data_IF_833722349008
#
_entry.id   IF_833722349008
#
_cell.length_a   1.000
_cell.length_b   1.000
_cell.length_c   1.000
_cell.angle_alpha   90.00
_cell.angle_beta   90.00
_cell.angle_gamma   90.00
#
_symmetry.space_group_name_H-M   'P 1'
#
loop_
_entity.id
_entity.type
_entity.pdbx_description
1 polymer ?
#
# COMPACT_ATOMS: atom_id res chain seq x y z
N UNK A 1 13.55 48.28 -32.78
CA UNK A 1 12.62 47.37 -32.37
C UNK A 1 13.43 46.45 -31.97
N UNK A 2 13.98 46.48 -30.55
CA UNK A 2 14.67 45.35 -29.65
C UNK A 2 14.03 44.41 -29.49
N UNK A 3 14.59 43.60 -29.51
CA UNK A 3 14.04 41.98 -29.08
C UNK A 3 14.71 41.50 -27.93
N UNK A 4 13.71 41.65 -26.82
CA UNK A 4 14.05 41.21 -25.78
C UNK A 4 14.47 39.78 -25.71
N UNK A 5 15.38 38.77 -25.51
CA UNK A 5 15.83 37.57 -24.84
C UNK A 5 15.48 37.17 -23.78
N UNK A 6 13.93 36.84 -23.53
CA UNK A 6 13.89 36.45 -22.70
C UNK A 6 14.63 34.77 -21.83
N UNK A 7 15.08 34.92 -21.05
CA UNK A 7 15.62 33.95 -20.42
C UNK A 7 14.83 33.36 -20.11
N UNK A 8 14.30 31.46 -20.39
CA UNK A 8 13.70 31.03 -19.96
C UNK A 8 14.41 30.36 -18.73
N UNK A 9 14.27 30.96 -18.03
CA UNK A 9 14.43 30.23 -16.53
C UNK A 9 14.19 28.88 -16.37
N UNK A 10 14.65 27.87 -16.42
CA UNK A 10 14.30 26.59 -16.47
C UNK A 10 14.04 26.30 -14.88
N UNK A 11 12.71 26.20 -14.20
CA UNK A 11 12.89 25.99 -12.75
C UNK A 11 13.52 24.24 -12.97
N UNK A 12 14.63 24.19 -12.47
CA UNK A 12 15.20 22.95 -12.00
C UNK A 12 13.88 22.12 -10.92
N UNK A 13 13.90 21.09 -11.09
CA UNK A 13 12.82 19.80 -10.54
C UNK A 13 13.76 20.04 -9.39
N UNK A 14 13.80 19.72 -8.29
CA UNK A 14 14.00 19.91 -7.06
C UNK A 14 14.33 18.42 -7.39
N UNK A 15 15.87 18.04 -7.23
CA UNK A 15 16.45 16.59 -7.37
C UNK A 15 15.94 16.22 -6.19
N UNK A 16 14.52 15.11 -6.57
CA UNK A 16 13.66 14.12 -5.65
C UNK A 16 15.00 13.40 -4.61
N UNK A 17 15.25 13.62 -3.61
CA UNK A 17 16.26 13.27 -2.33
C UNK A 17 15.53 12.11 -2.22
N UNK A 18 16.39 10.96 -2.76
CA UNK A 18 16.32 9.61 -2.54
C UNK A 18 16.21 9.77 -0.74
N UNK A 19 15.23 8.89 -0.07
CA UNK A 19 14.88 8.83 1.31
C UNK A 19 16.23 8.11 2.31
N UNK A 20 16.24 8.70 3.09
CA UNK A 20 17.56 7.59 3.60
C UNK A 20 16.96 6.58 4.67
N UNK A 21 17.88 5.62 4.54
CA UNK A 21 16.80 4.52 4.99
C UNK A 21 17.88 3.73 5.98
N UNK A 22 17.30 2.63 6.63
CA UNK A 22 18.24 1.52 7.79
C UNK A 22 17.48 -0.17 7.36
N UNK A 23 18.28 -0.15 6.77
CA UNK A 23 17.74 -1.68 6.02
C UNK A 23 19.00 -2.81 7.01
N UNK A 24 17.78 -3.91 7.70
CA UNK A 24 18.11 -4.94 8.20
C UNK A 24 18.16 -6.12 7.91
N UNK A 25 18.78 -7.35 7.16
CA UNK A 25 18.51 -8.28 6.49
C UNK A 25 18.57 -9.29 7.67
N UNK A 26 17.86 -10.54 7.70
CA UNK A 26 17.75 -11.51 8.41
C UNK A 26 19.36 -11.93 8.89
N UNK A 27 19.92 -12.25 8.25
CA UNK A 27 21.45 -12.37 8.36
C UNK A 27 22.08 -11.36 9.29
N UNK A 28 21.24 -10.63 9.66
CA UNK A 28 21.67 -9.25 11.02
C UNK A 28 22.80 -8.36 10.53
N UNK A 29 23.18 -8.53 8.85
CA UNK A 29 23.60 -7.61 8.11
C UNK A 29 22.77 -5.99 8.39
N UNK A 30 23.37 -4.57 8.94
CA UNK A 30 22.83 -3.43 8.73
C UNK A 30 23.54 -2.48 7.69
N UNK A 31 22.42 -1.97 6.83
CA UNK A 31 23.02 -1.21 5.92
C UNK A 31 22.00 0.30 6.12
N UNK A 32 23.05 1.22 5.85
CA UNK A 32 22.61 2.81 6.05
C UNK A 32 22.71 3.47 4.82
N UNK A 33 21.77 3.90 4.21
CA UNK A 33 22.17 4.03 2.59
C UNK A 33 20.35 4.99 2.07
N UNK A 34 20.24 5.11 1.24
CA UNK A 34 19.28 5.61 0.30
C UNK A 34 18.33 4.21 -0.67
N UNK A 35 16.60 4.96 -0.57
CA UNK A 35 15.94 4.54 -1.45
C UNK A 35 16.00 4.41 -2.72
N UNK A 36 16.02 3.90 -3.69
CA UNK A 36 16.61 3.84 -4.88
C UNK A 36 15.14 3.64 -5.73
N UNK A 37 13.91 3.34 -5.22
CA UNK A 37 12.99 3.09 -5.47
C UNK A 37 11.66 3.74 -4.48
N UNK A 38 10.31 3.77 -5.42
CA UNK A 38 9.20 4.45 -4.95
C UNK A 38 9.21 3.40 -3.97
N UNK A 39 8.46 3.84 -2.51
CA UNK A 39 7.60 2.77 -1.34
C UNK A 39 6.98 2.05 -2.01
N UNK A 40 6.05 2.22 -3.60
CA UNK A 40 4.94 2.07 -4.12
C UNK A 40 5.27 0.74 -5.22
N UNK A 41 6.61 0.67 -4.98
CA UNK A 41 7.29 -0.37 -6.39
C UNK A 41 7.97 -1.30 -5.14
N UNK A 42 7.88 -1.33 -4.14
CA UNK A 42 8.60 -2.49 -3.31
C UNK A 42 7.88 -4.01 -3.32
N UNK A 43 7.11 -4.24 -4.04
CA UNK A 43 6.21 -5.71 -4.14
C UNK A 43 6.96 -6.86 -3.81
N UNK A 44 8.16 -6.74 -4.67
CA UNK A 44 8.85 -7.94 -4.87
C UNK A 44 10.52 -7.47 -4.31
N UNK A 45 10.62 -6.96 -4.12
CA UNK A 45 12.46 -6.57 -3.83
C UNK A 45 12.06 -4.87 -3.37
N UNK A 46 13.35 -4.26 -2.81
CA UNK A 46 13.64 -3.40 -2.65
C UNK A 46 15.39 -2.78 -3.47
N UNK A 47 15.25 -1.61 -3.79
CA UNK A 47 16.54 -1.03 -4.25
C UNK A 47 16.91 -0.16 -3.21
N UNK A 48 18.55 -0.18 -3.08
CA UNK A 48 18.91 0.40 -1.73
C UNK A 48 20.16 0.48 -2.44
N UNK A 49 21.40 1.88 -2.16
CA UNK A 49 22.34 2.11 -2.47
C UNK A 49 23.32 2.97 -1.16
N UNK A 50 24.19 2.57 -0.65
CA UNK A 50 24.78 2.63 0.68
C UNK A 50 25.22 4.32 0.73
N UNK A 51 25.29 5.25 -0.79
CA UNK A 51 25.52 6.48 -0.83
C UNK A 51 24.39 6.90 -1.87
N UNK A 52 24.55 8.45 -2.00
CA UNK A 52 23.58 9.12 -3.16
C UNK A 52 24.02 8.68 -4.44
N UNK A 53 25.40 8.73 -4.93
CA UNK A 53 25.93 7.85 -6.44
C UNK A 53 26.45 6.66 -5.92
N UNK A 54 26.07 5.88 -4.85
CA UNK A 54 26.80 4.72 -4.97
C UNK A 54 25.63 3.55 -5.82
N UNK A 55 26.41 2.40 -5.56
CA UNK A 55 26.03 1.11 -6.58
C UNK A 55 24.81 0.69 -6.30
N UNK A 56 23.28 0.59 -7.08
CA UNK A 56 22.28 -0.13 -6.77
C UNK A 56 22.35 -1.39 -6.47
N UNK A 57 21.83 -1.91 -5.39
CA UNK A 57 21.89 -2.89 -4.98
C UNK A 57 20.11 -3.43 -4.70
N UNK A 58 19.75 -4.87 -5.16
CA UNK A 58 18.65 -5.42 -5.19
C UNK A 58 18.50 -6.33 -3.86
N UNK A 59 17.54 -6.64 -2.71
CA UNK A 59 17.13 -7.39 -2.46
C UNK A 59 15.98 -7.59 -2.12
N UNK A 60 15.51 -9.02 -2.26
CA UNK A 60 14.16 -9.18 -1.76
C UNK A 60 13.40 -9.53 -0.90
N UNK A 61 12.10 -9.47 -0.63
CA UNK A 61 11.85 -9.21 0.52
C UNK A 61 11.75 -10.31 1.54
N UNK A 62 12.32 -11.54 0.94
CA UNK A 62 12.51 -12.39 1.77
C UNK A 62 13.48 -12.31 3.01
N UNK A 63 14.70 -11.27 2.22
CA UNK A 63 15.98 -11.23 2.82
C UNK A 63 15.78 -10.09 3.71
N UNK A 64 14.93 -9.69 3.86
CA UNK A 64 14.69 -8.23 4.96
C UNK A 64 13.89 -9.00 5.83
N UNK A 65 14.64 -7.92 7.42
CA UNK A 65 14.22 -8.26 8.55
C UNK A 65 12.96 -6.97 8.50
N UNK A 66 14.07 -5.91 8.32
CA UNK A 66 12.97 -4.65 8.50
C UNK A 66 13.35 -3.68 7.23
N UNK A 67 12.78 -2.86 7.20
CA UNK A 67 13.49 -1.11 6.47
C UNK A 67 12.98 0.64 7.26
N UNK A 68 13.18 0.45 7.94
CA UNK A 68 13.34 2.15 8.45
C UNK A 68 13.22 2.75 7.08
N UNK A 69 12.29 3.70 6.74
CA UNK A 69 12.62 4.57 5.72
C UNK A 69 12.56 6.36 6.57
N UNK A 70 13.65 7.35 6.36
CA UNK A 70 13.51 8.15 7.28
C UNK A 70 12.78 9.03 6.76
N UNK A 71 12.51 10.04 7.72
CA UNK A 71 11.11 11.48 7.50
C UNK A 71 10.00 10.77 6.51
N UNK A 72 9.24 9.43 6.15
CA UNK A 72 8.39 9.01 5.15
C UNK A 72 6.87 9.35 5.26
N UNK A 73 6.59 9.53 6.42
CA UNK A 73 5.37 9.99 6.99
C UNK A 73 5.09 11.57 6.89
N UNK A 74 3.87 11.77 6.03
CA UNK A 74 3.55 13.54 5.76
C UNK A 74 3.99 14.36 7.50
N UNK A 75 4.18 14.04 8.66
CA UNK A 75 4.57 14.18 9.58
C UNK A 75 6.16 14.58 9.67
N UNK A 76 6.52 13.76 9.03
CA UNK A 76 8.30 13.62 8.92
C UNK A 76 8.84 12.56 9.59
N UNK A 77 7.98 12.20 10.25
CA UNK A 77 8.59 10.73 11.25
C UNK A 77 8.78 9.43 10.07
N UNK A 78 9.57 8.50 11.19
CA UNK A 78 10.10 7.43 10.38
C UNK A 78 9.12 6.51 9.92
N UNK A 79 9.32 6.04 9.10
CA UNK A 79 8.06 4.40 8.90
C UNK A 79 9.02 3.34 8.83
N UNK A 80 8.41 2.24 9.71
CA UNK A 80 9.28 0.85 9.82
C UNK A 80 8.57 -0.11 8.99
N UNK A 81 8.70 -0.43 7.84
CA UNK A 81 8.19 -1.39 6.64
C UNK A 81 8.59 -3.14 7.47
N UNK A 82 7.86 -4.08 7.49
CA UNK A 82 8.66 -5.53 7.70
C UNK A 82 7.64 -6.45 7.18
N UNK A 83 8.23 -7.39 7.03
CA UNK A 83 7.64 -8.66 5.71
C UNK A 83 6.19 -9.35 6.31
N UNK A 84 5.51 -9.05 5.75
CA UNK A 84 4.17 -10.47 5.64
C UNK A 84 4.14 -11.13 5.07
N UNK A 85 3.22 -11.99 5.57
CA UNK A 85 2.90 -12.98 4.45
C UNK A 85 1.56 -13.12 3.98
N UNK A 86 0.91 -12.82 3.30
CA UNK A 86 -0.49 -11.99 3.35
C UNK A 86 -1.13 -13.46 3.08
N UNK A 87 -2.52 -13.53 3.30
CA UNK A 87 -3.06 -14.87 2.86
C UNK A 87 -3.73 -14.88 1.56
N UNK A 88 -3.63 -16.20 0.96
CA UNK A 88 -3.93 -16.03 -0.21
C UNK A 88 -5.57 -17.05 -0.15
N UNK A 89 -6.84 -15.96 -0.45
CA UNK A 89 -8.26 -16.96 -0.46
C UNK A 89 -8.45 -17.80 -1.51
N UNK A 90 -7.87 -18.06 -2.37
CA UNK A 90 -7.86 -18.57 -3.54
C UNK A 90 -7.47 -20.06 -3.21
N UNK A 91 -6.32 -19.87 -3.02
CA UNK A 91 -5.49 -21.22 -2.66
C UNK A 91 -5.58 -21.94 -1.42
N UNK A 92 -6.28 -21.29 -0.51
CA UNK A 92 -6.10 -21.32 1.05
C UNK A 92 -4.64 -21.56 1.70
N UNK A 93 -3.79 -20.97 1.69
CA UNK A 93 -2.59 -20.69 1.96
C UNK A 93 -1.83 -19.36 2.10
N UNK A 94 -1.25 -19.34 2.74
CA UNK A 94 0.12 -18.26 2.70
C UNK A 94 0.69 -18.26 1.42
N UNK A 95 0.69 -16.52 1.10
CA UNK A 95 1.47 -16.66 -0.15
C UNK A 95 3.21 -16.76 0.72
N UNK A 96 4.13 -17.05 -0.37
CA UNK A 96 5.13 -17.60 -0.29
C UNK A 96 6.69 -16.51 -0.30
N UNK A 97 5.93 -15.06 -0.88
CA UNK A 97 6.68 -14.24 -0.66
C UNK A 97 6.01 -13.35 -0.07
N UNK A 98 6.66 -12.50 1.18
CA UNK A 98 6.35 -11.88 1.41
C UNK A 98 6.29 -10.23 1.10
N UNK A 99 5.40 -9.22 1.40
CA UNK A 99 5.43 -7.85 1.66
C UNK A 99 5.71 -7.30 2.26
N UNK A 100 6.76 -5.83 2.42
CA UNK A 100 6.74 -5.16 3.39
C UNK A 100 5.82 -4.02 3.42
N UNK A 101 5.16 -4.39 4.59
CA UNK A 101 4.03 -3.52 5.00
C UNK A 101 4.97 -2.58 6.22
N UNK A 102 4.09 -1.09 6.50
CA UNK A 102 3.87 -0.46 8.33
C UNK A 102 2.83 -1.08 9.43
N UNK A 103 3.02 -1.46 10.22
CA UNK A 103 1.75 -1.59 11.10
C UNK A 103 1.25 -0.02 11.79
N UNK A 104 -0.04 0.16 11.19
CA UNK A 104 -1.02 1.44 10.90
C UNK A 104 -1.92 1.41 12.20
N UNK A 105 -2.41 0.02 12.78
CA UNK A 105 -3.05 -0.66 13.52
C UNK A 105 -2.80 -0.99 14.98
N UNK A 106 -2.68 -0.99 15.61
CA UNK A 106 -2.58 -2.01 17.10
C UNK A 106 -3.58 -1.98 17.94
N UNK A 107 -4.74 -3.24 18.02
CA UNK A 107 -5.39 -2.90 19.00
C UNK A 107 -4.71 -4.40 20.13
N UNK A 108 -5.67 -4.57 20.65
CA UNK A 108 -6.01 -5.73 21.72
C UNK A 108 -5.65 -6.84 21.62
N UNK A 109 -6.69 -7.29 20.05
CA UNK A 109 -6.60 -8.77 19.63
C UNK A 109 -6.34 -8.72 17.92
N UNK A 110 -5.78 -7.44 17.50
CA UNK A 110 -6.12 -7.33 15.91
C UNK A 110 -4.67 -6.41 15.51
N UNK A 111 -3.57 -6.65 14.70
CA UNK A 111 -2.72 -5.58 14.04
C UNK A 111 -3.28 -5.63 12.68
N UNK A 112 -3.09 -4.00 12.66
CA UNK A 112 -3.41 -3.82 11.25
C UNK A 112 -2.04 -3.30 10.11
N UNK A 113 -1.86 -4.10 8.97
CA UNK A 113 -0.69 -3.74 8.01
C UNK A 113 -1.19 -2.52 7.20
N UNK A 114 -0.52 -1.72 6.81
CA UNK A 114 -0.59 -0.77 5.39
C UNK A 114 0.75 -1.29 4.40
N UNK A 115 0.40 -1.30 2.97
CA UNK A 115 1.16 -1.63 2.15
C UNK A 115 0.87 -0.92 0.61
N UNK A 116 2.16 0.12 0.74
CA UNK A 116 1.80 0.91 -0.36
C UNK A 116 2.37 0.21 -1.72
N UNK A 117 1.19 0.18 -2.59
CA UNK A 117 1.51 0.24 -3.65
C UNK A 117 0.73 0.24 -5.15
N UNK A 118 0.59 0.12 -6.25
CA UNK A 118 0.71 0.75 -7.55
C UNK A 118 -1.12 0.19 -7.78
N UNK A 119 -1.66 1.04 -8.25
CA UNK A 119 -3.09 0.66 -8.86
C UNK A 119 -2.87 0.72 -10.13
N UNK A 120 -2.91 -0.33 -11.20
CA UNK A 120 -2.59 -0.34 -12.70
C UNK A 120 -4.07 -0.35 -12.97
N UNK A 121 -4.30 0.46 -13.92
CA UNK A 121 -5.48 0.56 -15.06
C UNK A 121 -5.36 0.37 -16.57
N UNK A 122 -5.50 -0.74 -16.44
CA UNK A 122 -5.18 -0.93 -18.36
C UNK A 122 -6.64 -0.81 -18.97
N UNK A 123 -6.51 -0.37 -20.34
CA UNK A 123 -7.47 -0.39 -21.25
C UNK A 123 -8.03 -1.59 -21.77
N UNK A 124 -8.87 -1.89 -22.16
CA UNK A 124 -9.39 -3.32 -23.43
C UNK A 124 -8.08 -2.99 -24.71
N UNK A 125 -7.90 -3.76 -25.17
CA UNK A 125 -7.18 -3.45 -26.01
C UNK A 125 -8.44 -3.00 -27.56
N UNK A 126 -7.74 -2.41 -28.23
CA UNK A 126 -8.58 -1.88 -29.30
C UNK A 126 -8.16 -2.51 -30.25
N UNK A 127 -9.59 -2.90 -31.02
CA UNK A 127 -8.89 -3.93 -32.26
C UNK A 127 -8.33 -2.70 -33.22
N UNK A 128 -7.02 -2.85 -33.39
CA UNK A 128 -6.44 -2.30 -34.84
C UNK A 128 -5.62 -3.31 -34.59
N UNK A 129 -4.75 -2.67 -35.88
CA UNK A 129 -3.01 -3.83 -36.60
C UNK A 129 -2.51 -3.72 -35.47
N UNK A 130 -1.96 -3.18 -34.81
CA UNK A 130 -1.21 -3.82 -33.64
C UNK A 130 -1.58 -3.83 -31.95
N UNK A 131 -2.73 -4.14 -32.02
CA UNK A 131 -3.24 -4.42 -30.33
C UNK A 131 -3.06 -3.55 -29.56
N UNK A 132 -3.17 -2.22 -29.09
CA UNK A 132 -2.56 -1.96 -27.99
C UNK A 132 -3.40 -2.21 -27.02
N UNK A 133 -2.83 -2.38 -25.80
CA UNK A 133 -3.55 -1.35 -24.25
C UNK A 133 -2.88 -0.53 -23.93
N UNK A 134 -3.09 0.40 -23.27
CA UNK A 134 -2.47 1.55 -22.47
C UNK A 134 -2.75 1.39 -20.74
N UNK A 135 -1.96 1.33 -20.32
CA UNK A 135 -1.63 1.01 -18.94
C UNK A 135 -1.51 2.60 -17.96
N UNK A 136 -2.19 3.23 -17.06
CA UNK A 136 -2.14 4.07 -16.03
C UNK A 136 -1.65 3.15 -14.36
N UNK A 137 -0.40 3.87 -13.97
CA UNK A 137 -0.22 3.50 -12.43
C UNK A 137 -0.49 4.98 -11.92
N UNK A 138 -1.02 4.75 -10.52
CA UNK A 138 -1.35 5.19 -9.62
C UNK A 138 -1.30 5.08 -8.13
N UNK A 139 -0.65 5.89 -6.99
CA UNK A 139 -0.23 5.49 -5.95
C UNK A 139 -1.47 4.60 -5.40
N UNK A 140 -1.48 3.86 -4.49
CA UNK A 140 -2.21 3.25 -4.13
C UNK A 140 -1.94 2.75 -2.36
N UNK A 141 -3.16 1.98 -1.73
CA UNK A 141 -2.76 1.33 -0.48
C UNK A 141 -3.16 0.35 -0.08
N UNK A 142 -3.03 -1.26 0.18
CA UNK A 142 -3.82 -1.92 0.35
C UNK A 142 -3.75 -2.45 2.52
N UNK A 143 -4.83 -2.59 2.63
CA UNK A 143 -5.12 -2.94 4.06
C UNK A 143 -5.51 -4.21 4.41
N UNK A 144 -4.12 -4.35 5.43
CA UNK A 144 -4.49 -5.75 5.78
C UNK A 144 -4.75 -5.92 7.23
N UNK A 145 -5.52 -7.10 7.73
CA UNK A 145 -5.25 -7.47 9.04
C UNK A 145 -5.02 -8.96 9.60
N UNK A 146 -4.82 -9.08 10.83
CA UNK A 146 -4.72 -10.27 11.33
C UNK A 146 -4.85 -10.36 12.81
N UNK A 147 -5.42 -11.61 13.23
CA UNK A 147 -6.17 -11.45 14.51
C UNK A 147 -5.23 -12.85 15.55
N UNK A 148 -5.24 -12.37 16.57
CA UNK A 148 -4.29 -13.06 17.60
C UNK A 148 -4.94 -14.58 17.81
N UNK A 149 -6.17 -15.17 16.94
CA UNK A 149 -7.30 -16.09 16.82
C UNK A 149 -6.99 -16.59 15.47
N UNK A 150 -6.46 -16.27 14.48
CA UNK A 150 -5.97 -16.81 13.44
C UNK A 150 -4.95 -15.81 12.72
N UNK A 151 -3.37 -16.33 13.64
CA UNK A 151 -2.15 -15.17 13.61
C UNK A 151 -1.74 -15.62 11.50
N UNK A 152 -1.72 -16.63 11.09
CA UNK A 152 -0.94 -17.27 10.14
C UNK A 152 -2.39 -16.65 8.54
N UNK A 153 -3.44 -16.13 9.30
CA UNK A 153 -4.27 -15.32 8.07
C UNK A 153 -4.44 -13.66 8.15
N UNK A 154 -3.20 -13.14 7.79
CA UNK A 154 -3.14 -11.87 7.31
C UNK A 154 -3.71 -11.53 6.02
N UNK A 155 -5.03 -11.32 6.20
CA UNK A 155 -6.24 -10.87 5.11
C UNK A 155 -6.06 -9.89 4.42
N UNK A 156 -6.17 -9.52 2.82
CA UNK A 156 -6.30 -7.85 2.54
C UNK A 156 -8.22 -7.63 3.01
N UNK A 157 -8.40 -6.43 3.19
CA UNK A 157 -9.72 -6.30 3.27
C UNK A 157 -9.73 -4.62 2.82
N UNK A 158 -9.39 -4.03 2.39
CA UNK A 158 -9.28 -2.85 1.68
C UNK A 158 -7.97 -2.19 0.78
N UNK A 159 -8.28 -1.92 -0.38
CA UNK A 159 -7.90 -0.69 -0.70
C UNK A 159 -7.93 0.49 -0.93
N UNK A 160 -7.43 1.18 -0.77
CA UNK A 160 -7.45 3.10 -1.08
C UNK A 160 -6.20 3.27 -2.20
N UNK A 161 -7.53 4.19 -3.02
CA UNK A 161 -6.41 4.33 -4.42
C UNK A 161 -6.62 5.92 -4.49
N UNK A 162 -5.41 6.67 -4.99
CA UNK A 162 -5.36 8.06 -5.03
C UNK A 162 -6.18 9.36 -6.01
N UNK A 163 -6.95 8.33 -6.79
CA UNK A 163 -7.71 8.59 -8.17
C UNK A 163 -9.01 9.34 -7.40
N UNK A 164 -8.48 10.88 -7.66
CA UNK A 164 -9.83 11.80 -7.63
C UNK A 164 -10.71 11.85 -8.53
N UNK A 165 -12.08 11.22 -8.00
CA UNK A 165 -13.48 10.72 -8.77
C UNK A 165 -13.25 11.85 -10.21
N UNK A 166 -12.70 11.56 -10.93
CA UNK A 166 -13.15 12.63 -12.35
C UNK A 166 -14.33 11.81 -13.43
N UNK A 167 -15.73 12.11 -12.85
CA UNK A 167 -16.87 11.62 -13.75
C UNK A 167 -16.77 10.30 -13.96
N UNK A 168 -16.43 9.39 -13.16
CA UNK A 168 -16.67 7.88 -13.40
C UNK A 168 -17.06 7.30 -12.05
N UNK A 169 -17.78 7.90 -11.17
CA UNK A 169 -19.18 7.68 -10.49
C UNK A 169 -19.95 6.85 -10.97
N UNK A 170 -20.07 5.89 -11.93
CA UNK A 170 -21.15 5.08 -12.10
C UNK A 170 -20.41 3.66 -12.96
N UNK A 171 -18.98 3.34 -13.30
CA UNK A 171 -18.66 1.90 -12.91
C UNK A 171 -18.01 1.10 -11.50
N UNK A 172 -18.48 1.68 -10.45
CA UNK A 172 -18.00 1.08 -9.12
C UNK A 172 -19.13 1.27 -8.31
N UNK A 173 -20.10 0.14 -8.18
CA UNK A 173 -22.01 0.72 -7.93
C UNK A 173 -21.85 1.31 -6.44
N UNK A 174 -23.19 1.50 -6.14
CA UNK A 174 -23.43 2.34 -4.99
C UNK A 174 -23.80 1.11 -4.21
N UNK A 175 -23.75 1.71 -2.46
CA UNK A 175 -23.91 0.93 -1.74
C UNK A 175 -23.92 -0.83 -1.17
N UNK A 176 -24.40 -1.57 -1.90
CA UNK A 176 -24.30 -2.60 -2.10
C UNK A 176 -23.07 -2.95 -2.53
N UNK A 177 -22.14 -2.63 -3.36
CA UNK A 177 -21.32 -3.84 -3.63
C UNK A 177 -19.65 -3.24 -2.69
N UNK A 178 -19.60 -2.24 -1.87
CA UNK A 178 -18.53 -2.78 -0.66
C UNK A 178 -18.92 -3.39 0.19
N UNK A 179 -20.67 -3.51 0.65
CA UNK A 179 -20.92 -4.21 2.06
C UNK A 179 -20.55 -6.31 1.17
N UNK A 180 -20.84 -6.26 -0.08
CA UNK A 180 -20.67 -7.21 -0.60
C UNK A 180 -18.97 -7.99 0.04
N UNK A 181 -18.22 -6.89 -0.54
CA UNK A 181 -16.65 -7.23 -0.65
C UNK A 181 -16.43 -7.61 1.10
N UNK A 182 -16.81 -6.72 2.10
CA UNK A 182 -16.98 -6.58 3.01
C UNK A 182 -17.26 -7.69 3.44
N UNK A 183 -18.18 -7.97 3.35
CA UNK A 183 -18.78 -9.70 3.91
C UNK A 183 -17.73 -10.67 3.38
N UNK A 184 -17.52 -11.04 2.21
CA UNK A 184 -16.73 -11.93 2.06
C UNK A 184 -14.84 -11.61 2.85
N UNK A 185 -14.32 -10.74 3.26
CA UNK A 185 -13.02 -10.15 3.36
C UNK A 185 -13.46 -10.08 5.57
N UNK A 186 -14.29 -10.43 5.71
CA UNK A 186 -14.86 -10.27 7.32
C UNK A 186 -15.79 -11.32 7.34
N UNK A 187 -16.17 -12.38 6.53
CA UNK A 187 -16.46 -13.90 6.33
C UNK A 187 -16.79 -14.45 7.96
N UNK A 188 -15.39 -14.49 8.58
CA UNK A 188 -15.12 -15.12 9.91
C UNK A 188 -15.59 -14.11 10.68
N UNK A 189 -15.89 -12.74 10.71
CA UNK A 189 -16.38 -11.98 11.36
C UNK A 189 -17.11 -10.77 10.95
N UNK A 190 -18.77 -11.48 11.01
CA UNK A 190 -20.01 -10.94 10.10
C UNK A 190 -20.90 -9.59 11.01
N UNK A 191 -19.86 -9.80 12.32
CA UNK A 191 -20.74 -8.59 13.05
C UNK A 191 -19.97 -7.55 13.13
N UNK A 192 -18.57 -7.50 11.67
CA UNK A 192 -18.22 -6.22 11.36
C UNK A 192 -18.65 -5.48 10.54
N UNK A 193 -19.42 -6.50 9.49
CA UNK A 193 -20.32 -5.98 8.46
C UNK A 193 -21.64 -5.48 8.82
N UNK A 194 -22.34 -5.77 9.92
CA UNK A 194 -23.12 -5.71 10.90
C UNK A 194 -23.10 -3.92 11.82
N UNK A 195 -22.20 -4.25 12.32
CA UNK A 195 -22.03 -2.71 12.80
C UNK A 195 -21.93 -1.47 12.17
N UNK A 196 -21.35 -1.60 10.28
CA UNK A 196 -20.75 -1.12 9.32
C UNK A 196 -22.22 -1.00 9.00
N UNK A 197 -23.32 -1.78 8.82
CA UNK A 197 -24.61 -1.55 8.18
C UNK A 197 -25.64 -0.96 9.39
N UNK A 198 -25.47 -1.33 10.51
CA UNK A 198 -26.25 -0.66 11.30
C UNK A 198 -25.95 1.26 11.81
N UNK A 199 -24.56 1.14 11.86
CA UNK A 199 -24.22 2.52 12.06
C UNK A 199 -23.94 3.70 10.88
N UNK A 200 -24.99 2.90 9.45
CA UNK A 200 -24.46 3.59 8.48
C UNK A 200 -23.08 4.11 7.62
N UNK A 201 -22.05 3.55 8.66
CA UNK A 201 -20.87 4.05 7.70
C UNK A 201 -20.62 3.84 6.33
N UNK A 202 -19.77 4.80 5.68
CA UNK A 202 -20.14 4.95 4.41
C UNK A 202 -18.97 4.48 3.39
N UNK A 203 -18.74 3.93 2.38
CA UNK A 203 -17.48 3.55 1.26
C UNK A 203 -16.21 4.61 1.95
N UNK A 204 -16.79 6.43 1.76
CA UNK A 204 -16.12 7.18 1.55
C UNK A 204 -15.57 7.21 2.97
N UNK A 205 -16.21 7.06 4.34
CA UNK A 205 -15.36 6.90 5.33
C UNK A 205 -14.43 5.80 6.00
N UNK A 206 -14.24 4.46 5.09
CA UNK A 206 -13.72 3.76 5.21
C UNK A 206 -12.67 4.17 4.28
N UNK A 207 -12.86 4.69 3.26
CA UNK A 207 -11.51 4.89 2.25
C UNK A 207 -10.68 5.94 2.70
N UNK A 208 -11.25 6.92 3.62
CA UNK A 208 -10.97 8.11 4.78
C UNK A 208 -9.66 7.74 5.69
N UNK A 209 -10.37 6.65 6.09
CA UNK A 209 -10.00 6.23 7.13
C UNK A 209 -10.33 4.78 7.46
N UNK A 210 -9.21 3.58 6.83
CA UNK A 210 -9.50 2.11 7.25
C UNK A 210 -9.34 1.90 8.24
N UNK A 211 -8.68 2.26 9.41
CA UNK A 211 -8.73 2.23 10.69
C UNK A 211 -10.19 1.76 11.64
N UNK A 212 -11.32 2.66 10.94
CA UNK A 212 -12.64 2.29 11.97
C UNK A 212 -12.72 0.69 11.43
N UNK A 213 -12.29 -0.07 10.44
CA UNK A 213 -13.05 -1.46 10.20
C UNK A 213 -12.03 -2.19 11.64
N UNK A 214 -11.12 -2.01 11.67
CA UNK A 214 -9.94 -2.65 12.63
C UNK A 214 -10.45 -2.45 13.90
N UNK A 215 -10.94 -1.29 14.45
CA UNK A 215 -11.55 -0.90 15.62
C UNK A 215 -12.95 -1.55 15.95
N UNK A 216 -13.95 -1.95 14.90
CA UNK A 216 -14.85 -2.87 15.31
C UNK A 216 -14.42 -4.26 15.24
N UNK A 217 -13.59 -4.58 14.76
CA UNK A 217 -13.12 -5.84 14.75
C UNK A 217 -12.28 -6.20 16.12
N UNK A 218 -11.90 -5.46 16.33
CA UNK A 218 -11.07 -4.99 17.64
C UNK A 218 -11.89 -5.53 18.86
N UNK A 219 -12.67 -4.67 19.24
CA UNK A 219 -14.04 -4.74 19.97
C UNK A 219 -14.83 -5.80 19.91
N UNK A 220 -14.55 -6.18 19.17
CA UNK A 220 -15.78 -7.59 18.87
C UNK A 220 -15.38 -9.27 19.09
N UNK A 221 -13.56 -9.11 19.52
CA UNK A 221 -13.39 -10.06 19.95
C UNK A 221 -13.26 -10.09 21.19
N UNK A 222 -13.79 -11.38 22.16
CA UNK A 222 -13.39 -11.63 23.33
C UNK A 222 -11.85 -11.79 23.50
#
# INVERSE_FOLDING_TARGET
MAIICGVLDATAKEKEESPAIVLTLNDGKVINGFLRCSIHQMQQRIIVSESLDGKKTKYKNEEVKSLVVKGASDDGSDETYVPIYTWNSYKKKANKEPILATVFFQGKHVTGYEFPTLFVRSSAPTPSNHFQANSTESPAWNYYYVTDTAKDKIICFWLKNTIKKSKLTKLIEGKKSYIKELRKDFKDYPNVVETVEKENISEQQINEDPELLLEILDKSIQ
#
